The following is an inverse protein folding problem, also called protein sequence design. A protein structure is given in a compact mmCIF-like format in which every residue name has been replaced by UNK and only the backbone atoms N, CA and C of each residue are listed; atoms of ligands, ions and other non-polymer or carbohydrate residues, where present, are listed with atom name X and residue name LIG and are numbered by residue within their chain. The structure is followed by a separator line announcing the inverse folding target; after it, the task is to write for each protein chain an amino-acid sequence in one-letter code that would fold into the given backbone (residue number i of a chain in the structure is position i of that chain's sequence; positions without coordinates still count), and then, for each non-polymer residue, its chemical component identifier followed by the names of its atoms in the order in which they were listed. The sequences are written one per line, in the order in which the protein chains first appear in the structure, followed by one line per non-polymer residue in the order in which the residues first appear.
data_IF_756700407413
#
_entry.id   IF_756700407413
#
_cell.length_a   1.000
_cell.length_b   1.000
_cell.length_c   1.000
_cell.angle_alpha   90.00
_cell.angle_beta   90.00
_cell.angle_gamma   90.00
#
_symmetry.space_group_name_H-M   'P 1'
#
loop_
_entity.id
_entity.type
_entity.pdbx_description
1 polymer ?
#
# COMPACT_ATOMS: atom_id res chain seq x y z
N UNK A 1 -4.85 5.04 6.53
CA UNK A 1 -5.76 5.19 8.08
C UNK A 1 -6.67 4.50 8.55
N UNK A 2 -7.31 3.90 9.29
CA UNK A 2 -8.77 3.30 9.73
C UNK A 2 -9.54 4.84 9.90
N UNK A 3 -9.41 5.79 10.27
CA UNK A 3 -9.81 7.14 10.22
C UNK A 3 -10.44 7.59 9.68
N UNK A 4 -11.34 6.59 8.61
CA UNK A 4 -11.59 7.69 6.82
C UNK A 4 -12.30 6.46 6.01
N UNK A 5 -12.73 4.89 6.72
CA UNK A 5 -13.52 4.58 6.09
C UNK A 5 -14.26 3.63 6.98
N UNK A 6 -15.41 3.79 7.29
CA UNK A 6 -16.89 2.61 7.04
C UNK A 6 -17.57 2.71 5.82
N UNK A 7 -17.64 1.54 5.64
CA UNK A 7 -18.39 0.16 4.70
C UNK A 7 -19.21 1.16 3.57
N UNK A 8 -18.15 2.36 2.24
CA UNK A 8 -18.92 2.93 1.69
C UNK A 8 -17.43 2.81 0.72
N UNK A 9 -16.20 2.91 1.06
CA UNK A 9 -15.19 3.68 0.71
C UNK A 9 -13.70 2.75 0.39
N UNK A 10 -14.03 1.20 0.48
CA UNK A 10 -13.32 0.08 -0.17
C UNK A 10 -12.92 0.53 -1.53
N UNK A 11 -13.53 0.50 -2.67
CA UNK A 11 -13.67 0.81 -4.24
C UNK A 11 -13.35 2.13 -4.19
N UNK A 12 -13.29 3.02 -3.71
CA UNK A 12 -12.86 4.69 -4.00
C UNK A 12 -11.17 4.43 -3.36
N UNK A 13 -11.12 3.81 -1.95
CA UNK A 13 -9.72 3.79 -1.65
C UNK A 13 -8.62 2.86 -2.38
N UNK A 14 -9.42 1.78 -3.38
CA UNK A 14 -8.61 1.05 -4.28
C UNK A 14 -8.08 1.83 -5.96
N UNK A 15 -8.86 2.85 -5.94
CA UNK A 15 -9.34 3.40 -7.49
C UNK A 15 -8.36 4.82 -7.25
N UNK A 16 -8.44 5.28 -6.03
CA UNK A 16 -7.50 6.61 -5.21
C UNK A 16 -6.16 5.97 -5.00
N UNK A 17 -6.02 4.73 -4.95
CA UNK A 17 -4.57 4.12 -4.91
C UNK A 17 -3.90 3.85 -6.18
N UNK A 18 -4.52 3.04 -6.78
CA UNK A 18 -4.28 3.62 -8.57
C UNK A 18 -3.93 4.79 -9.19
N UNK A 19 -4.69 5.67 -9.14
CA UNK A 19 -4.20 6.72 -9.65
C UNK A 19 -3.15 7.48 -9.04
N UNK A 20 -3.03 7.48 -7.59
CA UNK A 20 -1.43 7.82 -7.05
C UNK A 20 -0.22 7.38 -7.57
N UNK A 21 -0.53 5.91 -7.43
CA UNK A 21 0.67 5.18 -8.21
C UNK A 21 0.56 5.41 -9.74
N UNK A 22 -0.33 5.60 -10.46
CA UNK A 22 0.06 6.39 -12.24
C UNK A 22 0.58 7.69 -11.47
N UNK A 23 0.16 8.63 -10.88
CA UNK A 23 1.02 9.63 -11.04
C UNK A 23 2.09 9.83 -10.21
N UNK A 24 2.95 8.52 -9.59
CA UNK A 24 4.24 8.45 -8.96
C UNK A 24 4.84 8.00 -10.22
N UNK A 25 4.22 7.04 -10.93
CA UNK A 25 5.42 6.74 -12.02
C UNK A 25 5.29 7.74 -13.19
N UNK A 26 4.39 8.21 -13.83
CA UNK A 26 4.54 9.49 -14.40
C UNK A 26 5.47 10.58 -13.98
N UNK A 27 5.35 10.90 -12.69
CA UNK A 27 6.75 11.64 -12.14
C UNK A 27 7.89 11.26 -12.26
N UNK A 28 7.87 10.31 -12.30
CA UNK A 28 9.32 9.70 -12.57
C UNK A 28 9.86 8.58 -11.59
N UNK A 29 9.42 8.36 -10.50
CA UNK A 29 9.45 7.25 -9.66
C UNK A 29 9.95 5.45 -10.18
N UNK A 30 11.39 5.39 -9.61
CA UNK A 30 12.12 3.74 -10.32
C UNK A 30 11.56 3.34 -9.26
N UNK A 31 11.08 3.71 -7.87
CA UNK A 31 10.78 2.64 -6.83
C UNK A 31 9.88 2.96 -5.93
N UNK A 32 8.52 2.55 -5.77
CA UNK A 32 7.58 2.79 -5.28
C UNK A 32 7.50 1.91 -3.91
N UNK A 33 7.35 2.39 -2.59
CA UNK A 33 7.43 1.82 -1.44
C UNK A 33 5.56 2.23 -0.62
N UNK A 34 5.51 0.62 -0.31
CA UNK A 34 4.19 0.44 -0.30
C UNK A 34 4.29 -0.17 1.46
N UNK A 35 3.12 0.75 2.23
CA UNK A 35 3.14 0.73 3.71
C UNK A 35 1.45 0.28 4.05
N UNK A 36 1.03 -0.91 4.84
CA UNK A 36 -0.48 -1.50 5.39
C UNK A 36 -0.51 -0.23 5.84
N UNK A 37 0.57 0.08 7.26
CA UNK A 37 0.34 0.69 8.83
C UNK A 37 1.29 2.01 8.67
N UNK A 38 0.87 2.90 9.02
CA UNK A 38 1.08 4.20 9.58
C UNK A 38 2.20 3.77 10.63
N UNK A 39 3.28 4.62 10.94
CA UNK A 39 4.46 4.47 11.67
C UNK A 39 4.94 6.53 12.41
N UNK A 40 4.14 7.12 11.85
CA UNK A 40 3.51 8.61 12.26
C UNK A 40 3.60 8.44 14.08
N UNK A 41 4.32 9.58 14.42
CA UNK A 41 3.87 10.16 15.75
C UNK A 41 2.33 10.56 16.05
N UNK A 42 1.87 10.41 17.18
CA UNK A 42 0.81 10.47 17.49
C UNK A 42 -0.64 10.38 16.83
N UNK A 43 -0.60 9.04 16.18
CA UNK A 43 -1.89 8.19 15.55
C UNK A 43 -1.64 6.60 15.58
N UNK A 44 -0.52 5.92 16.19
CA UNK A 44 -0.38 4.62 15.66
C UNK A 44 -0.89 3.96 16.25
N UNK A 45 -1.71 3.06 15.25
CA UNK A 45 -2.58 2.07 16.03
C UNK A 45 -2.01 0.67 14.82
N UNK A 46 -1.46 0.13 15.65
CA UNK A 46 -1.07 -1.40 15.15
C UNK A 46 -1.75 -1.92 14.64
N UNK A 47 -2.05 -2.58 13.41
CA UNK A 47 -3.06 -3.55 12.63
C UNK A 47 -1.93 -5.14 12.46
N UNK A 48 -2.74 -5.87 12.61
CA UNK A 48 -2.85 -6.93 12.56
C UNK A 48 -1.67 -7.64 11.25
N UNK A 49 -0.64 -8.59 10.99
CA UNK A 49 0.38 -8.68 10.03
C UNK A 49 -0.97 -9.06 8.68
N UNK A 50 -2.16 -9.87 8.88
CA UNK A 50 -3.05 -10.24 8.06
C UNK A 50 -4.07 -9.05 7.44
N UNK A 51 -4.47 -7.76 8.08
CA UNK A 51 -4.69 -6.90 8.15
C UNK A 51 -3.98 -6.09 6.83
N UNK A 52 -2.29 -5.82 7.34
CA UNK A 52 -1.62 -5.40 6.70
C UNK A 52 -1.81 -5.50 5.09
N UNK A 53 -1.17 -7.35 5.28
CA UNK A 53 -1.25 -7.93 3.67
C UNK A 53 -2.43 -7.71 3.43
N UNK A 54 -3.88 -8.12 3.50
CA UNK A 54 -4.86 -7.31 2.58
C UNK A 54 -4.70 -5.71 2.30
N UNK A 55 -4.32 -4.77 2.67
CA UNK A 55 -3.86 -3.33 2.72
C UNK A 55 -2.97 -3.10 1.78
N UNK A 56 -1.96 -4.10 1.58
CA UNK A 56 -1.21 -3.83 0.85
C UNK A 56 -0.81 -4.69 -0.53
N UNK A 57 -1.60 -5.83 -0.77
CA UNK A 57 -1.27 -6.29 -1.74
C UNK A 57 -1.95 -6.06 -3.00
N UNK A 58 -3.62 -5.11 -3.34
CA UNK A 58 -3.68 -4.51 -4.45
C UNK A 58 -2.76 -3.66 -4.80
N UNK A 59 -2.00 -2.52 -4.17
CA UNK A 59 -0.88 -1.88 -4.39
C UNK A 59 -0.02 -2.81 -5.32
N UNK A 60 0.82 -3.48 -4.59
CA UNK A 60 1.68 -4.81 -5.41
C UNK A 60 1.37 -5.42 -6.46
N UNK A 61 -0.08 -5.54 -6.72
CA UNK A 61 -0.33 -6.59 -7.56
C UNK A 61 -0.67 -5.11 -8.98
N UNK A 62 -0.75 -4.29 -8.93
CA UNK A 62 -1.18 -3.15 -9.62
C UNK A 62 -0.07 -2.88 -10.32
N UNK A 63 1.12 -2.68 -9.82
CA UNK A 63 2.17 -2.67 -9.96
C UNK A 63 3.08 -3.13 -10.88
N UNK A 64 2.68 -4.63 -10.60
CA UNK A 64 3.37 -5.27 -10.84
C UNK A 64 2.99 -5.60 -12.20
N UNK A 65 1.55 -5.58 -12.58
CA UNK A 65 0.96 -5.57 -13.74
C UNK A 65 0.81 -4.77 -14.61
N UNK A 66 0.88 -3.06 -14.35
CA UNK A 66 1.30 -2.01 -15.21
C UNK A 66 2.64 -1.59 -15.52
N UNK A 67 3.45 -1.90 -14.26
CA UNK A 67 4.48 -1.10 -14.40
C UNK A 67 5.94 -2.00 -13.54
N UNK A 68 5.92 -3.24 -14.65
CA UNK A 68 7.22 -4.22 -13.77
C UNK A 68 8.61 -3.39 -13.75
N UNK A 69 8.34 -2.24 -14.47
CA UNK A 69 10.32 -1.99 -14.68
C UNK A 69 10.34 -0.83 -13.18
N UNK A 70 8.94 -1.18 -12.46
CA UNK A 70 9.09 0.16 -11.09
C UNK A 70 9.66 -0.84 -10.09
N UNK A 71 10.65 -0.84 -9.13
CA UNK A 71 10.86 -1.62 -8.03
C UNK A 71 9.44 -1.62 -7.14
N UNK A 72 9.59 -2.39 -6.01
CA UNK A 72 8.79 -2.37 -5.09
C UNK A 72 9.43 -2.18 -4.14
N UNK A 73 9.31 -1.41 -2.97
CA UNK A 73 9.80 -1.48 -1.58
C UNK A 73 8.71 -1.71 -0.74
N UNK A 74 9.06 -2.84 -0.06
CA UNK A 74 7.56 -3.09 1.65
C UNK A 74 8.09 -2.48 2.15
N UNK A 75 7.61 -1.38 3.49
CA UNK A 75 7.96 -0.97 4.01
C UNK A 75 6.58 -1.26 5.48
N UNK A 76 7.99 -2.65 5.99
CA UNK A 76 7.13 -3.65 6.93
C UNK A 76 8.00 -3.96 8.01
N UNK A 77 8.03 -3.80 9.18
CA UNK A 77 8.76 -4.29 10.41
C UNK A 77 8.30 -5.94 11.07
N UNK A 78 7.10 -6.50 10.33
CA UNK A 78 6.13 -7.65 10.33
C UNK A 78 7.01 -8.56 9.67
N UNK A 79 7.33 -9.50 9.83
CA UNK A 79 8.24 -10.96 8.96
C UNK A 79 6.94 -11.45 8.25
N UNK A 80 5.63 -11.75 9.11
CA UNK A 80 4.76 -12.04 7.97
C UNK A 80 4.18 -11.77 6.82
N UNK A 81 4.48 -10.64 7.18
CA UNK A 81 4.12 -8.86 5.92
C UNK A 81 5.37 -9.54 4.86
N UNK A 82 6.67 -9.67 5.88
CA UNK A 82 7.55 -9.60 4.43
C UNK A 82 7.47 -10.75 3.30
N UNK A 83 7.10 -11.86 4.22
CA UNK A 83 7.25 -13.64 3.31
C UNK A 83 5.88 -12.90 2.40
N UNK A 84 4.57 -12.73 2.71
CA UNK A 84 3.51 -12.47 2.04
C UNK A 84 3.89 -11.28 0.74
N UNK A 85 4.74 -10.36 0.27
CA UNK A 85 4.54 -10.02 -0.59
C UNK A 85 5.06 -10.08 -2.02
#
# INVERSE_FOLDING_TARGET
TPDSFYDGGRYQATDDIKAHIDQMVKDGADIIEVGGQTTKPGGFVEVSPNEEIKRITPAIEYLKANYPAVAIAVDTYKYPVMQAA
#
